data_IF_717966456703
#
_entry.id   IF_717966456703
#
_cell.length_a   1.000
_cell.length_b   1.000
_cell.length_c   1.000
_cell.angle_alpha   90.00
_cell.angle_beta   90.00
_cell.angle_gamma   90.00
#
_symmetry.space_group_name_H-M   'P 1'
#
loop_
_entity.id
_entity.type
_entity.pdbx_description
1 polymer ?
#
# COMPACT_ATOMS: atom_id res chain seq x y z
N UNK A 1 1.79 25.88 -11.14
CA UNK A 1 1.89 25.73 -12.68
C UNK A 1 2.53 24.29 -12.41
N UNK A 2 1.38 23.63 -13.50
CA UNK A 2 1.76 21.75 -12.94
C UNK A 2 2.87 21.53 -14.43
N UNK A 3 4.08 20.90 -13.85
CA UNK A 3 5.12 20.89 -14.75
C UNK A 3 5.15 18.98 -14.81
N UNK A 4 5.33 18.70 -16.02
CA UNK A 4 5.34 17.31 -16.43
C UNK A 4 5.91 16.31 -15.15
N UNK A 5 7.58 17.07 -14.52
CA UNK A 5 8.27 16.37 -13.89
C UNK A 5 7.26 16.37 -12.15
N UNK A 6 6.02 17.40 -12.10
CA UNK A 6 5.31 16.97 -10.88
C UNK A 6 4.27 15.95 -11.26
N UNK A 7 3.81 16.04 -12.14
CA UNK A 7 2.32 14.92 -13.12
C UNK A 7 3.42 13.76 -12.83
N UNK A 8 4.62 13.82 -13.13
CA UNK A 8 4.84 12.27 -13.40
C UNK A 8 5.17 11.56 -12.10
N UNK A 9 6.03 12.64 -11.34
CA UNK A 9 6.16 12.21 -9.74
C UNK A 9 5.41 11.55 -9.10
N UNK A 10 3.75 12.18 -9.17
CA UNK A 10 2.85 11.77 -8.60
C UNK A 10 2.25 10.89 -8.84
N UNK A 11 2.15 10.65 -10.53
CA UNK A 11 1.80 8.83 -10.99
C UNK A 11 2.88 8.23 -10.50
N UNK A 12 3.70 8.36 -10.22
CA UNK A 12 4.83 7.25 -10.43
C UNK A 12 4.27 6.80 -8.91
N UNK A 13 4.67 7.92 -7.77
CA UNK A 13 4.52 7.74 -6.73
C UNK A 13 2.89 6.64 -6.17
N UNK A 14 1.83 7.31 -6.68
CA UNK A 14 0.20 6.37 -6.76
C UNK A 14 0.42 5.41 -7.23
N UNK A 15 1.31 4.93 -8.61
CA UNK A 15 1.14 3.77 -9.46
C UNK A 15 1.92 2.46 -8.55
N UNK A 16 3.22 3.36 -7.63
CA UNK A 16 4.10 1.93 -6.93
C UNK A 16 3.68 1.53 -5.86
N UNK A 17 2.84 2.58 -5.10
CA UNK A 17 2.10 2.44 -4.05
C UNK A 17 1.10 1.48 -4.72
N UNK A 18 -0.01 1.53 -5.33
CA UNK A 18 -1.02 0.93 -5.71
C UNK A 18 -0.58 -0.28 -6.29
N UNK A 19 0.17 -0.52 -7.23
CA UNK A 19 0.68 -1.54 -7.40
C UNK A 19 1.16 -2.84 -6.55
N UNK A 20 1.50 -2.43 -5.16
CA UNK A 20 1.58 -3.15 -3.94
C UNK A 20 0.43 -3.92 -4.05
N UNK A 21 -0.63 -2.87 -3.33
CA UNK A 21 -2.15 -3.03 -2.45
C UNK A 21 -2.65 -4.26 -3.94
N UNK A 22 -2.61 -3.92 -5.17
CA UNK A 22 -3.81 -4.66 -6.00
C UNK A 22 -3.17 -6.23 -6.07
N UNK A 23 -1.53 -6.30 -6.00
CA UNK A 23 -1.03 -7.69 -6.41
C UNK A 23 -1.71 -8.57 -4.78
N UNK A 24 -1.43 -7.70 -3.81
CA UNK A 24 -2.27 -8.31 -2.17
C UNK A 24 -3.55 -8.66 -2.47
N UNK A 25 -4.77 -7.98 -3.29
CA UNK A 25 -5.71 -7.80 -3.11
C UNK A 25 -5.93 -9.20 -4.40
N UNK A 26 -5.16 -9.26 -5.33
CA UNK A 26 -5.39 -9.97 -6.67
C UNK A 26 -5.04 -11.41 -5.87
N UNK A 27 -3.84 -11.54 -5.43
CA UNK A 27 -3.62 -12.64 -4.80
C UNK A 27 -4.65 -13.54 -4.02
N UNK A 28 -5.26 -12.65 -3.14
CA UNK A 28 -6.72 -12.98 -2.20
C UNK A 28 -7.93 -13.44 -3.16
N UNK A 29 -7.47 -12.87 -4.05
CA UNK A 29 -9.36 -12.78 -5.16
C UNK A 29 -8.98 -14.25 -6.00
N UNK A 30 -7.56 -14.31 -6.24
CA UNK A 30 -6.98 -15.67 -7.28
C UNK A 30 -7.43 -16.49 -6.61
N UNK A 31 -7.39 -16.94 -4.94
CA UNK A 31 -7.27 -17.83 -4.31
C UNK A 31 -8.69 -18.12 -3.98
N UNK A 32 -9.50 -17.10 -4.05
CA UNK A 32 -10.94 -17.77 -3.82
C UNK A 32 -11.58 -18.17 -5.44
N UNK A 33 -10.90 -17.37 -5.91
CA UNK A 33 -11.53 -18.12 -7.23
C UNK A 33 -11.07 -19.62 -8.07
N UNK A 34 -10.12 -19.90 -7.79
CA UNK A 34 -9.13 -21.14 -7.66
C UNK A 34 -9.77 -22.29 -6.54
N UNK A 35 -9.56 -21.65 -5.26
CA UNK A 35 -10.51 -22.94 -4.23
C UNK A 35 -11.68 -23.26 -4.48
N UNK A 36 -12.54 -22.06 -4.81
CA UNK A 36 -13.93 -22.41 -4.67
C UNK A 36 -14.93 -22.11 -6.10
N UNK A 37 -15.05 -20.79 -6.14
CA UNK A 37 -15.49 -20.31 -7.36
C UNK A 37 -15.08 -18.90 -8.08
N UNK A 38 -15.27 -18.42 -9.18
CA UNK A 38 -15.40 -17.18 -9.68
C UNK A 38 -16.29 -16.34 -9.46
N UNK A 39 -17.53 -16.70 -9.26
CA UNK A 39 -18.84 -16.07 -9.39
C UNK A 39 -18.77 -15.56 -7.42
N UNK A 40 -18.55 -16.11 -6.83
CA UNK A 40 -18.62 -15.14 -5.16
C UNK A 40 -17.61 -14.36 -5.24
N UNK A 41 -16.04 -14.79 -5.71
CA UNK A 41 -15.03 -13.72 -6.15
C UNK A 41 -15.19 -12.45 -6.66
N UNK A 42 -15.60 -12.54 -8.11
CA UNK A 42 -16.09 -11.74 -8.69
C UNK A 42 -17.10 -10.95 -7.91
N UNK A 43 -17.86 -11.01 -7.30
CA UNK A 43 -19.23 -10.23 -6.90
C UNK A 43 -18.56 -9.38 -5.79
N UNK A 44 -17.78 -10.57 -4.60
CA UNK A 44 -16.98 -9.75 -3.34
C UNK A 44 -16.11 -8.46 -3.68
N UNK A 45 -15.62 -9.17 -4.99
CA UNK A 45 -14.97 -7.48 -5.90
C UNK A 45 -15.73 -6.67 -6.04
N UNK A 46 -16.44 -6.62 -6.87
CA UNK A 46 -17.52 -5.63 -7.77
C UNK A 46 -18.02 -4.89 -6.39
N UNK A 47 -18.67 -5.85 -5.40
CA UNK A 47 -19.42 -5.07 -3.92
C UNK A 47 -18.56 -4.10 -3.60
N UNK A 48 -17.13 -4.45 -3.24
CA UNK A 48 -15.96 -3.84 -3.01
C UNK A 48 -15.77 -2.43 -3.26
N UNK A 49 -15.52 -2.81 -4.90
CA UNK A 49 -15.29 -1.88 -5.78
C UNK A 49 -16.25 -0.44 -5.78
N UNK A 50 -17.56 -0.68 -6.06
CA UNK A 50 -18.65 -0.25 -5.27
C UNK A 50 -18.75 1.16 -4.24
N UNK A 51 -18.47 0.11 -2.96
CA UNK A 51 -18.33 0.82 -1.62
C UNK A 51 -17.33 1.56 -1.82
N UNK A 52 -16.17 1.55 -2.67
CA UNK A 52 -14.92 1.94 -2.42
C UNK A 52 -15.21 3.24 -3.43
N UNK A 53 -15.89 3.05 -4.51
CA UNK A 53 -16.29 4.23 -5.25
C UNK A 53 -17.15 4.98 -4.50
N UNK A 54 -17.97 4.68 -3.87
CA UNK A 54 -18.95 5.73 -3.00
C UNK A 54 -18.25 6.47 -2.18
N UNK A 55 -17.62 5.78 -1.64
CA UNK A 55 -16.63 6.52 -0.52
C UNK A 55 -15.90 7.61 -0.82
N UNK A 56 -15.10 7.38 -2.33
CA UNK A 56 -14.34 8.43 -2.72
C UNK A 56 -15.44 9.29 -3.81
N UNK A 57 -16.52 9.19 -4.01
CA UNK A 57 -17.61 10.63 -4.56
C UNK A 57 -18.53 10.93 -3.59
N UNK A 58 -18.55 10.51 -2.21
CA UNK A 58 -18.80 11.27 -0.58
C UNK A 58 -17.88 12.06 -0.30
N UNK A 59 -16.44 11.50 -0.05
CA UNK A 59 -15.44 12.19 0.80
C UNK A 59 -14.76 13.02 0.12
N UNK A 60 -14.62 12.59 -1.43
CA UNK A 60 -13.99 13.64 -2.43
C UNK A 60 -13.99 14.85 -2.31
N UNK A 61 -15.49 15.82 -2.64
CA UNK A 61 -15.98 17.02 -2.93
C UNK A 61 -15.90 17.41 -1.25
N UNK A 62 -16.02 16.75 -0.28
CA UNK A 62 -15.76 17.18 1.10
C UNK A 62 -14.53 17.52 1.50
N UNK A 63 -13.52 16.97 1.24
CA UNK A 63 -11.81 17.54 0.98
C UNK A 63 -11.48 18.87 0.57
N UNK A 64 -12.45 19.15 -0.65
CA UNK A 64 -12.18 20.28 -0.87
C UNK A 64 -12.66 21.65 -0.46
N UNK A 65 -13.95 21.43 0.73
CA UNK A 65 -14.40 22.21 1.58
C UNK A 65 -12.95 22.54 3.19
N UNK A 66 -12.18 21.70 3.08
CA UNK A 66 -11.65 21.69 4.00
C UNK A 66 -10.23 22.99 3.40
N UNK A 67 -9.99 23.60 4.49
CA UNK A 67 -8.59 24.44 4.58
C UNK A 67 -7.14 23.58 3.89
N UNK A 68 -6.62 23.87 3.22
CA UNK A 68 -5.44 23.08 2.66
C UNK A 68 -4.46 23.20 3.87
N UNK A 69 -4.02 24.06 5.03
CA UNK A 69 -3.00 23.65 6.54
C UNK A 69 -3.86 22.69 7.00
N UNK A 70 -4.95 22.50 7.29
CA UNK A 70 -5.65 21.55 8.19
C UNK A 70 -5.96 19.92 7.25
N UNK A 71 -5.99 20.33 5.88
CA UNK A 71 -5.63 19.35 5.15
C UNK A 71 -4.48 18.44 5.39
N UNK A 72 -3.45 19.26 5.09
CA UNK A 72 -2.07 18.73 5.01
C UNK A 72 -1.64 18.40 6.26
N UNK A 73 -2.56 19.13 7.54
CA UNK A 73 -1.80 18.30 9.04
C UNK A 73 -2.47 17.11 9.29
N UNK A 74 -4.02 16.92 8.80
CA UNK A 74 -3.76 15.63 9.21
C UNK A 74 -3.77 14.76 8.05
N UNK A 75 -3.37 15.11 6.97
CA UNK A 75 -3.22 14.04 6.10
C UNK A 75 -1.65 13.71 6.58
N UNK A 76 -1.08 14.60 6.86
CA UNK A 76 0.43 14.55 6.70
C UNK A 76 1.03 13.51 7.86
N UNK A 77 0.15 13.66 8.85
CA UNK A 77 0.01 12.93 10.41
C UNK A 77 -0.63 11.49 9.92
N UNK A 78 -1.91 11.35 8.99
CA UNK A 78 -1.85 9.62 8.90
C UNK A 78 -0.74 9.13 7.89
N UNK A 79 -0.17 10.00 6.92
CA UNK A 79 0.87 9.43 6.09
C UNK A 79 1.92 9.05 6.86
N UNK A 80 2.46 9.97 8.43
CA UNK A 80 3.64 9.72 9.06
C UNK A 80 2.99 7.99 9.71
N UNK A 81 1.61 7.67 10.12
CA UNK A 81 1.26 6.84 10.56
C UNK A 81 1.22 5.21 9.57
N UNK A 82 0.65 5.69 8.96
CA UNK A 82 0.67 4.64 7.60
C UNK A 82 2.43 3.90 7.29
N UNK A 83 2.83 5.54 6.85
CA UNK A 83 4.38 4.97 6.62
C UNK A 83 4.89 4.38 7.64
N UNK A 84 4.97 4.64 9.02
CA UNK A 84 6.28 3.71 9.50
C UNK A 84 5.68 2.78 10.35
N UNK A 85 4.15 2.25 9.81
CA UNK A 85 3.36 0.75 10.13
C UNK A 85 4.00 0.17 9.24
N UNK A 86 4.64 0.49 7.79
CA UNK A 86 4.66 -0.03 6.73
C UNK A 86 6.43 -0.22 6.98
N UNK A 87 6.70 1.29 7.13
CA UNK A 87 8.73 0.66 7.65
C UNK A 87 9.27 0.31 8.34
N UNK A 88 8.40 -0.02 9.77
CA UNK A 88 8.75 -0.52 10.71
C UNK A 88 8.25 -2.26 10.36
N UNK A 89 7.57 -2.86 9.73
CA UNK A 89 7.55 -4.12 9.24
C UNK A 89 8.33 -4.69 7.86
N UNK A 90 8.94 -3.45 6.96
CA UNK A 90 9.78 -3.45 6.45
C UNK A 90 11.22 -3.84 6.78
N UNK A 91 11.85 -2.99 7.57
CA UNK A 91 13.00 -2.83 8.17
C UNK A 91 13.03 -3.88 9.12
N UNK A 92 12.33 -4.89 10.25
CA UNK A 92 12.41 -6.23 10.55
C UNK A 92 12.19 -7.16 9.35
N UNK A 93 11.79 -6.84 8.51
CA UNK A 93 11.71 -8.29 7.57
C UNK A 93 12.99 -8.09 6.28
N UNK A 94 13.64 -6.98 6.47
CA UNK A 94 15.19 -6.72 5.84
C UNK A 94 16.40 -7.01 6.24
N UNK A 95 15.65 -7.11 8.13
CA UNK A 95 16.93 -7.37 9.04
C UNK A 95 16.94 -8.85 9.27
N UNK A 96 15.95 -9.68 8.86
CA UNK A 96 16.05 -10.71 8.84
C UNK A 96 15.06 -11.48 10.75
N UNK A 97 14.57 -10.36 11.67
CA UNK A 97 13.49 -10.52 12.51
C UNK A 97 12.17 -11.24 12.16
N UNK A 98 11.43 -10.49 11.08
CA UNK A 98 10.14 -11.77 9.97
C UNK A 98 10.50 -12.07 8.93
N UNK A 99 10.06 -12.74 8.64
CA UNK A 99 10.23 -13.69 7.32
C UNK A 99 9.44 -12.82 6.73
N UNK A 100 10.29 -12.91 5.22
CA UNK A 100 9.94 -11.61 4.22
C UNK A 100 8.42 -12.30 3.61
N UNK A 101 7.68 -11.43 3.41
CA UNK A 101 6.24 -11.67 2.86
C UNK A 101 6.18 -12.43 1.90
N UNK A 102 5.44 -13.42 1.06
CA UNK A 102 5.40 -14.61 -0.18
C UNK A 102 4.45 -14.83 -0.43
N UNK A 103 3.44 -13.87 -1.43
CA UNK A 103 2.42 -14.47 -2.22
C UNK A 103 1.79 -15.74 -2.09
N UNK A 104 2.89 -16.70 -2.74
CA UNK A 104 2.79 -18.16 -3.00
C UNK A 104 2.31 -18.18 -1.37
N UNK A 105 3.10 -17.88 0.07
CA UNK A 105 2.91 -18.48 1.13
C UNK A 105 1.13 -17.78 1.17
N UNK A 106 0.91 -16.46 1.01
CA UNK A 106 -0.50 -15.85 1.38
C UNK A 106 -1.38 -16.76 0.86
N UNK A 107 -0.84 -16.51 -0.65
CA UNK A 107 -2.27 -17.26 -1.51
C UNK A 107 -2.24 -19.08 -1.02
N UNK A 108 -1.29 -19.76 -0.43
CA UNK A 108 -1.65 -21.15 -0.32
C UNK A 108 -1.94 -21.22 1.27
N UNK A 109 -2.22 -20.31 2.01
CA UNK A 109 -2.43 -20.02 3.76
C UNK A 109 -4.21 -19.69 3.05
N UNK A 110 -4.91 -19.15 2.51
CA UNK A 110 -5.79 -18.30 2.23
C UNK A 110 -6.62 -19.59 1.52
N UNK A 111 -5.77 -20.04 0.67
CA UNK A 111 -6.96 -22.01 0.17
C UNK A 111 -6.83 -22.44 0.76
N UNK A 112 -5.95 -22.95 1.38
CA UNK A 112 -6.34 -23.68 2.92
C UNK A 112 -6.73 -23.58 3.87
N UNK A 113 -7.17 -22.28 4.30
CA UNK A 113 -8.70 -22.00 5.17
C UNK A 113 -9.69 -21.82 4.82
N UNK A 114 -10.15 -21.35 3.52
CA UNK A 114 -10.94 -21.76 2.34
C UNK A 114 -11.42 -23.12 2.08
N UNK A 115 -10.64 -24.30 1.85
CA UNK A 115 -10.49 -25.22 1.74
C UNK A 115 -11.46 -26.18 2.74
N UNK A 116 -10.49 -25.72 4.20
CA UNK A 116 -11.35 -26.48 5.62
C UNK A 116 -12.66 -25.90 5.68
N UNK A 117 -13.69 -24.68 5.34
CA UNK A 117 -14.49 -24.48 4.70
C UNK A 117 -15.35 -24.61 4.34
N UNK A 118 -14.88 -25.39 2.71
CA UNK A 118 -15.60 -25.92 1.92
C UNK A 118 -16.77 -26.79 2.11
N UNK A 119 -16.82 -27.06 3.08
CA UNK A 119 -18.25 -28.90 3.73
C UNK A 119 -19.63 -27.46 4.27
N UNK A 120 -19.02 -26.38 3.98
CA UNK A 120 -20.18 -25.62 5.14
C UNK A 120 -20.93 -24.97 3.95
N UNK A 121 -22.41 -24.85 4.40
CA UNK A 121 -23.51 -24.67 3.77
C UNK A 121 -23.50 -23.08 3.22
N UNK A 122 -22.82 -22.22 3.51
CA UNK A 122 -22.19 -20.59 3.30
C UNK A 122 -20.90 -20.22 2.65
N UNK A 123 -20.42 -21.70 2.52
CA UNK A 123 -18.89 -21.81 1.60
C UNK A 123 -18.97 -20.37 0.75
N UNK A 124 -19.73 -20.19 -0.17
CA UNK A 124 -19.69 -19.40 -1.17
C UNK A 124 -19.83 -18.11 -1.00
N UNK A 125 -20.37 -17.98 0.74
CA UNK A 125 -21.06 -16.06 1.06
C UNK A 125 -19.54 -16.20 1.81
N UNK A 126 -18.70 -17.31 1.99
CA UNK A 126 -17.61 -16.75 3.29
C UNK A 126 -16.74 -16.69 1.67
N UNK A 127 -16.79 -17.32 0.70
CA UNK A 127 -15.49 -17.03 0.04
C UNK A 127 -15.77 -15.39 -0.71
N UNK A 128 -17.11 -15.01 -1.01
CA UNK A 128 -17.46 -14.07 -1.44
C UNK A 128 -16.82 -12.73 -0.64
N UNK A 129 -17.40 -13.31 0.70
CA UNK A 129 -16.90 -12.11 2.05
C UNK A 129 -15.21 -11.89 2.46
N UNK A 130 -14.68 -12.94 1.79
CA UNK A 130 -12.76 -12.80 1.95
C UNK A 130 -12.25 -11.99 0.80
N UNK A 131 -13.30 -12.15 -0.37
CA UNK A 131 -12.83 -11.35 -1.32
C UNK A 131 -13.29 -9.84 -1.34
N UNK A 132 -14.06 -9.41 -1.11
CA UNK A 132 -14.63 -8.44 -0.52
C UNK A 132 -13.73 -7.76 0.70
N UNK A 133 -13.53 -8.55 1.54
CA UNK A 133 -12.46 -8.12 2.42
C UNK A 133 -11.30 -7.19 2.18
N UNK A 134 -10.84 -8.45 1.30
CA UNK A 134 -9.43 -7.93 0.91
C UNK A 134 -9.47 -6.70 -0.42
N UNK A 135 -10.30 -6.87 -1.12
CA UNK A 135 -10.48 -5.67 -1.84
C UNK A 135 -11.01 -4.20 -1.52
N UNK A 136 -12.08 -4.14 -0.38
CA UNK A 136 -11.93 -3.39 0.51
C UNK A 136 -10.66 -2.57 1.02
N UNK A 137 -10.13 -3.75 2.39
CA UNK A 137 -8.94 -3.10 2.70
C UNK A 137 -7.93 -2.57 1.67
N UNK A 138 -7.37 -3.49 0.89
CA UNK A 138 -6.34 -3.30 -0.30
C UNK A 138 -7.07 -1.20 -1.01
N UNK A 139 -7.98 -1.40 -1.00
CA UNK A 139 -8.48 -0.50 -2.20
C UNK A 139 -8.93 0.69 -1.29
N UNK A 140 -8.70 0.60 0.43
CA UNK A 140 -8.57 1.84 0.85
C UNK A 140 -7.01 2.17 1.32
N UNK A 141 -6.24 1.08 1.28
CA UNK A 141 -4.73 1.62 1.26
C UNK A 141 -4.35 2.90 -0.14
N UNK A 142 -5.20 2.09 -0.89
CA UNK A 142 -5.08 2.66 -2.38
C UNK A 142 -5.72 4.13 -2.68
N UNK A 143 -6.79 4.35 -2.17
CA UNK A 143 -7.73 5.66 -1.90
C UNK A 143 -6.81 6.53 -0.90
N UNK A 144 -6.08 5.79 -0.01
CA UNK A 144 -4.91 6.62 1.03
C UNK A 144 -3.94 7.18 0.05
N UNK A 145 -3.27 6.88 -0.31
CA UNK A 145 -2.37 6.65 -1.31
C UNK A 145 -2.41 7.92 -2.73
N UNK A 146 -3.71 7.97 -3.08
CA UNK A 146 -4.28 8.61 -4.13
C UNK A 146 -4.45 10.03 -3.13
N UNK A 147 -4.99 10.24 -2.43
CA UNK A 147 -5.25 11.61 -1.42
C UNK A 147 -4.15 12.16 -1.23
N UNK A 148 -3.12 11.08 -0.10
CA UNK A 148 -1.86 11.53 -0.19
C UNK A 148 -1.06 12.29 -1.04
N UNK A 149 -0.57 11.73 -1.95
CA UNK A 149 0.24 12.17 -3.44
C UNK A 149 -0.60 13.20 -4.40
N UNK A 150 -2.11 13.43 -3.99
CA UNK A 150 -2.46 14.43 -5.05
C UNK A 150 -3.31 15.39 -4.40
N UNK A 151 -3.76 15.27 -3.35
CA UNK A 151 -4.70 16.34 -2.51
C UNK A 151 -3.99 17.51 -2.24
N UNK A 152 -2.67 17.58 -2.30
CA UNK A 152 -1.62 19.23 -1.65
C UNK A 152 -1.71 19.84 -2.76
N UNK A 153 -1.98 19.18 -4.24
CA UNK A 153 -1.34 20.18 -5.23
C UNK A 153 -2.44 20.45 -5.85
N UNK A 154 -3.79 19.86 -5.86
CA UNK A 154 -4.79 19.61 -6.54
C UNK A 154 -4.34 18.35 -7.87
N UNK A 155 -3.48 17.40 -7.78
CA UNK A 155 -3.59 16.35 -8.52
C UNK A 155 -3.86 15.17 -8.34
N UNK A 156 -4.90 15.05 -7.61
CA UNK A 156 -5.82 13.65 -7.57
C UNK A 156 -6.20 13.02 -8.37
N UNK A 157 -6.56 13.67 -10.00
CA UNK A 157 -6.87 13.24 -10.95
C UNK A 157 -5.78 12.50 -11.70
N UNK A 158 -4.56 12.89 -11.69
CA UNK A 158 -3.18 12.28 -11.83
C UNK A 158 -2.59 11.55 -10.95
N UNK A 159 -2.93 11.31 -10.12
CA UNK A 159 -2.62 10.46 -9.07
C UNK A 159 -3.36 9.29 -9.15
N UNK A 160 -4.88 9.07 -9.31
CA UNK A 160 -6.16 8.52 -9.90
C UNK A 160 -5.60 7.87 -10.95
N UNK A 161 -5.21 7.84 -12.12
CA UNK A 161 -4.81 7.90 -13.25
C UNK A 161 -3.34 6.96 -13.02
N UNK A 162 -2.54 7.37 -12.20
CA UNK A 162 -1.31 6.21 -11.56
C UNK A 162 -2.06 4.88 -11.38
N UNK A 163 -2.26 4.82 -10.36
CA UNK A 163 -3.35 4.03 -9.40
C UNK A 163 -4.34 3.34 -10.71
N UNK A 164 -5.22 3.65 -11.64
CA UNK A 164 -5.57 3.36 -12.17
C UNK A 164 -4.89 2.19 -13.20
N UNK A 165 -3.74 2.63 -13.75
CA UNK A 165 -2.51 2.28 -14.65
C UNK A 165 -1.94 1.15 -13.61
N UNK A 166 -1.91 0.91 -12.43
CA UNK A 166 -1.52 0.20 -11.79
C UNK A 166 -2.12 -1.10 -11.35
N UNK A 167 -3.57 -0.84 -11.40
CA UNK A 167 -4.78 -1.67 -11.25
C UNK A 167 -4.61 -2.78 -12.74
N UNK A 168 -4.72 -1.56 -13.75
CA UNK A 168 -4.92 -2.38 -15.08
C UNK A 168 -3.90 -3.28 -15.26
N UNK A 169 -2.57 -3.25 -14.80
CA UNK A 169 -1.01 -3.78 -15.57
C UNK A 169 -1.26 -5.44 -14.37
N UNK A 170 -1.61 -4.94 -13.22
CA UNK A 170 -1.77 -6.43 -12.27
C UNK A 170 -2.42 -7.14 -13.03
N UNK A 171 -3.74 -6.62 -13.03
CA UNK A 171 -4.94 -7.47 -13.74
C UNK A 171 -4.69 -8.40 -15.19
N UNK A 172 -4.07 -7.36 -15.93
CA UNK A 172 -3.51 -8.10 -17.26
C UNK A 172 -2.42 -8.95 -16.73
N UNK A 173 -1.95 -8.50 -16.11
CA UNK A 173 -0.39 -9.73 -16.04
C UNK A 173 -0.88 -10.96 -15.30
N UNK A 174 -2.00 -10.84 -13.81
CA UNK A 174 -3.08 -11.65 -13.42
C UNK A 174 -3.73 -12.72 -14.28
N UNK A 175 -4.41 -12.22 -15.37
CA UNK A 175 -5.35 -12.46 -16.48
C UNK A 175 -3.93 -13.74 -17.32
N UNK A 176 -2.96 -13.17 -17.33
CA UNK A 176 -1.74 -13.66 -18.34
C UNK A 176 -1.35 -15.36 -17.64
N UNK A 177 -1.08 -15.30 -15.98
CA UNK A 177 -0.31 -15.97 -15.32
C UNK A 177 -1.33 -16.69 -14.57
N UNK A 178 -2.39 -16.29 -14.38
CA UNK A 178 -3.55 -17.42 -13.67
C UNK A 178 -2.76 -17.86 -11.99
N UNK A 179 -1.51 -17.25 -11.75
CA UNK A 179 -0.67 -17.72 -10.20
C UNK A 179 -0.62 -16.16 -9.47
N UNK A 180 -0.17 -16.82 -8.09
CA UNK A 180 -0.37 -14.94 -7.07
C UNK A 180 1.31 -14.84 -7.69
N UNK A 181 1.35 -13.78 -8.01
CA UNK A 181 2.45 -12.45 -8.02
C UNK A 181 3.41 -12.72 -7.67
N UNK A 182 4.26 -13.69 -7.20
CA UNK A 182 5.35 -14.12 -6.14
C UNK A 182 6.48 -13.27 -6.45
N UNK A 183 6.87 -13.45 -7.51
CA UNK A 183 8.13 -12.34 -8.51
C UNK A 183 8.01 -10.92 -7.85
N UNK A 184 7.00 -10.17 -7.79
CA UNK A 184 6.94 -8.97 -7.84
C UNK A 184 7.82 -9.09 -6.23
N UNK A 185 8.44 -7.68 -5.93
CA UNK A 185 9.45 -7.15 -5.04
C UNK A 185 8.51 -6.62 -4.01
N UNK A 186 7.54 -7.03 -3.62
CA UNK A 186 6.53 -6.57 -2.93
C UNK A 186 7.09 -5.76 -1.05
N UNK A 187 8.12 -6.40 -0.38
CA UNK A 187 8.80 -6.11 0.25
C UNK A 187 9.98 -4.80 0.14
N UNK A 188 10.30 -4.68 -0.96
CA UNK A 188 11.17 -3.75 -1.43
C UNK A 188 10.34 -2.39 -1.51
N UNK A 189 9.34 -3.03 -2.33
CA UNK A 189 7.99 -1.58 -2.58
C UNK A 189 7.17 -1.47 -1.77
N UNK A 190 7.11 -2.11 -0.67
CA UNK A 190 6.70 -1.41 0.92
C UNK A 190 7.75 -0.54 1.40
N UNK A 191 8.83 -1.16 1.66
CA UNK A 191 10.17 -0.19 2.07
C UNK A 191 10.34 1.27 1.19
N UNK A 192 10.14 1.20 0.16
CA UNK A 192 10.33 2.11 -0.58
C UNK A 192 9.13 3.58 -0.32
N UNK A 193 7.80 3.02 -0.66
CA UNK A 193 6.77 3.39 -0.45
C UNK A 193 6.56 4.33 1.04
N UNK A 194 6.91 2.96 1.58
CA UNK A 194 6.92 3.37 3.36
C UNK A 194 7.29 4.83 3.78
N UNK A 195 8.80 4.44 3.20
CA UNK A 195 9.66 5.80 3.31
C UNK A 195 9.19 7.04 2.57
N UNK A 196 8.13 7.29 1.38
CA UNK A 196 7.95 8.21 0.54
C UNK A 196 7.00 8.70 1.39
N UNK A 197 5.79 7.71 1.81
CA UNK A 197 4.69 8.20 2.74
C UNK A 197 5.41 9.09 4.22
N UNK A 198 5.97 8.56 4.84
CA UNK A 198 6.81 8.65 5.91
C UNK A 198 7.54 10.50 5.64
N UNK A 199 8.22 10.48 4.48
CA UNK A 199 8.64 11.56 4.23
C UNK A 199 7.98 12.89 3.86
N UNK A 200 6.89 12.26 3.06
CA UNK A 200 5.66 13.42 2.83
C UNK A 200 5.19 13.80 3.95
N UNK A 201 4.84 12.69 4.74
CA UNK A 201 4.26 12.88 6.21
C UNK A 201 4.83 14.03 7.09
N UNK A 202 6.11 14.12 7.17
CA UNK A 202 6.71 15.10 7.69
C UNK A 202 6.79 16.48 7.08
N UNK A 203 6.61 16.10 5.68
CA UNK A 203 6.60 17.79 5.09
C UNK A 203 5.30 17.85 5.32
N UNK A 204 4.19 17.84 5.09
CA UNK A 204 3.22 18.17 5.21
C UNK A 204 2.57 18.17 6.47
N UNK A 205 2.85 17.86 7.62
CA UNK A 205 2.28 18.24 9.05
C UNK A 205 3.38 19.38 9.04
N UNK A 206 4.57 19.66 9.06
CA UNK A 206 5.56 20.69 9.21
C UNK A 206 4.25 22.29 8.34
N UNK A 207 4.40 21.81 7.02
CA UNK A 207 3.55 22.91 6.49
C UNK A 207 2.22 23.70 7.36
N UNK A 208 1.29 22.44 6.92
CA UNK A 208 0.24 22.05 8.15
C UNK A 208 0.16 23.20 9.49
N UNK A 209 1.75 22.81 9.91
CA UNK A 209 1.60 23.95 11.38
C UNK A 209 2.20 24.98 10.96
N UNK A 210 2.70 25.53 9.56
CA UNK A 210 3.02 26.76 9.48
C UNK A 210 4.56 26.73 9.39
N UNK A 211 5.27 25.67 9.25
CA UNK A 211 7.00 25.70 9.38
C UNK A 211 6.57 26.35 7.66
N UNK A 212 7.65 26.82 7.89
CA UNK A 212 8.32 27.01 6.37
C UNK A 212 9.83 26.15 5.82
N UNK A 213 10.23 25.31 4.69
CA UNK A 213 10.76 24.39 4.59
C UNK A 213 11.84 25.21 3.72
N UNK A 214 13.03 25.31 4.02
CA UNK A 214 14.35 25.87 3.27
C UNK A 214 14.45 24.88 1.63
N UNK A 215 14.34 25.88 1.26
CA UNK A 215 14.40 25.46 -0.42
C UNK A 215 12.99 24.96 -0.69
N UNK A 216 11.78 24.98 0.04
CA UNK A 216 10.68 24.64 -0.82
C UNK A 216 10.55 23.03 -0.51
N UNK A 217 10.26 22.57 -1.57
CA UNK A 217 9.85 21.36 -2.43
C UNK A 217 11.57 20.48 -2.03
N UNK A 218 12.39 21.04 -2.29
CA UNK A 218 13.42 20.10 -2.04
C UNK A 218 13.92 20.16 -0.48
N UNK A 219 13.11 20.22 0.07
CA UNK A 219 13.35 19.97 1.34
C UNK A 219 12.82 18.57 1.96
N UNK A 220 11.93 18.02 0.68
CA UNK A 220 11.10 16.98 0.58
C UNK A 220 12.29 15.46 0.18
N UNK A 221 13.40 16.08 -0.37
CA UNK A 221 14.51 15.55 -0.74
C UNK A 221 15.24 14.81 0.25
N UNK A 222 15.58 15.98 1.00
CA UNK A 222 16.58 15.97 2.48
C UNK A 222 15.57 14.97 3.37
N UNK A 223 14.37 15.32 3.53
CA UNK A 223 13.50 14.43 4.56
C UNK A 223 13.78 12.83 4.37
N UNK A 224 13.58 12.38 2.63
CA UNK A 224 13.70 11.24 2.24
C UNK A 224 15.54 10.99 2.33
N UNK A 225 16.48 11.20 1.82
CA UNK A 225 17.78 10.68 2.16
C UNK A 225 18.10 10.45 3.91
N UNK A 226 17.54 11.62 4.74
CA UNK A 226 17.82 11.35 6.50
C UNK A 226 17.00 10.36 6.79
N UNK A 227 15.57 10.00 6.71
CA UNK A 227 15.15 9.06 6.59
C UNK A 227 15.46 7.32 6.10
N UNK A 228 16.02 7.38 5.01
CA UNK A 228 16.42 6.49 4.03
C UNK A 228 17.57 5.97 5.10
N UNK A 229 18.90 6.80 4.80
CA UNK A 229 19.83 7.00 5.96
C UNK A 229 19.46 6.10 7.20
N UNK A 230 18.68 6.92 7.78
CA UNK A 230 17.85 6.10 9.22
C UNK A 230 17.62 4.74 9.24
N UNK A 231 17.09 4.09 8.11
CA UNK A 231 16.51 3.44 8.15
C UNK A 231 16.96 2.06 7.92
N UNK A 232 18.30 2.13 6.70
CA UNK A 232 19.43 1.53 6.31
C UNK A 232 20.05 1.29 7.59
N UNK A 233 20.64 2.19 8.67
CA UNK A 233 21.60 1.67 9.55
C UNK A 233 20.84 0.80 10.39
N UNK A 234 19.04 1.13 10.64
CA UNK A 234 18.58 0.36 11.66
C UNK A 234 18.53 -1.09 10.75
N UNK A 235 18.15 -1.49 9.86
CA UNK A 235 18.57 -2.63 9.07
C UNK A 235 20.11 -3.27 9.44
N UNK A 236 20.67 -2.23 9.03
CA UNK A 236 22.09 -2.82 9.46
C UNK A 236 22.59 -3.03 10.65
N UNK A 237 22.02 -2.51 12.00
CA UNK A 237 22.77 -2.76 13.31
C UNK A 237 21.34 -4.17 14.13
N UNK A 238 20.14 -3.86 13.53
CA UNK A 238 18.95 -5.22 13.84
C UNK A 238 19.64 -6.18 13.02
N UNK A 239 20.26 -6.30 11.85
CA UNK A 239 20.79 -7.83 11.52
C UNK A 239 22.06 -8.37 11.73
N UNK A 240 22.89 -7.15 12.48
CA UNK A 240 23.74 -7.74 12.82
C UNK A 240 23.88 -8.40 15.05
N UNK A 241 22.81 -7.74 15.31
CA UNK A 241 22.21 -7.86 16.13
C UNK A 241 21.64 -9.89 15.99
N UNK A 242 20.48 -10.22 15.24
CA UNK A 242 20.08 -10.95 14.78
C UNK A 242 20.67 -11.60 14.56
N UNK A 243 21.90 -11.66 13.77
CA UNK A 243 23.15 -12.75 13.62
C UNK A 243 24.14 -12.78 14.97
N UNK A 244 24.18 -12.24 15.61
CA UNK A 244 24.52 -12.51 16.92
C UNK A 244 23.86 -13.33 17.86
N UNK A 245 22.65 -13.23 17.98
CA UNK A 245 21.89 -14.02 19.21
C UNK A 245 21.39 -15.15 18.37
N UNK A 246 21.66 -15.75 17.02
CA UNK A 246 22.03 -16.82 16.55
C UNK A 246 22.85 -17.84 17.01
N UNK A 247 24.25 -17.14 16.55
CA UNK A 247 25.75 -17.76 16.85
C UNK A 247 25.40 -17.79 18.57
N UNK A 248 24.81 -17.64 19.02
CA UNK A 248 24.95 -17.43 20.80
C UNK A 248 24.33 -18.77 21.07
N UNK A 249 22.71 -19.27 20.51
CA UNK A 249 22.09 -20.20 20.96
C UNK A 249 22.52 -21.51 20.15
N UNK A 250 23.82 -21.61 19.10
CA UNK A 250 24.13 -22.85 18.95
C UNK A 250 25.56 -22.80 19.34
N UNK A 251 26.17 -22.48 20.24
CA UNK A 251 27.18 -22.67 21.49
C UNK A 251 26.51 -22.97 22.19
#
# INVERSE_FOLDING_TARGET
MTNITTIASTMTAAFLGSFVEVVEAFTIILAVGVSRSWRPAIIGTVLALVVLALIVIVLGPLLGLIPVELLQFVIGTLLILFGMRWLRKAILRASGFIALHDETEAFAKETDLLKRQAAERRADFIAGTAAFKAVLLEGIEVVFIVIAVGAGRGMIGYAALGAAAACLLVLAIGAAVHKPLARVPENTLKFVVGLLLTAFGVYWTGEGLGAHWPGADLSLIAIFVVLALFSLMAVRLLRSYNEGQVKAVFR
#
